data_IF_920672963805
#
_entry.id   IF_920672963805
#
_cell.length_a   1.000
_cell.length_b   1.000
_cell.length_c   1.000
_cell.angle_alpha   90.00
_cell.angle_beta   90.00
_cell.angle_gamma   90.00
#
_symmetry.space_group_name_H-M   'P 1'
#
loop_
_entity.id
_entity.type
_entity.pdbx_description
1 polymer ?
#
# COMPACT_ATOMS: atom_id res chain seq x y z
N UNK A 1 3.90 -10.03 1.25
CA UNK A 1 2.61 -10.93 1.83
C UNK A 1 3.10 -12.62 2.00
N UNK A 2 2.75 -12.56 3.01
CA UNK A 2 2.46 -14.35 2.71
C UNK A 2 1.30 -15.40 1.91
N UNK A 3 1.89 -16.29 1.80
CA UNK A 3 0.92 -17.19 1.11
C UNK A 3 0.69 -17.03 -0.53
N UNK A 4 -0.43 -17.29 -0.92
CA UNK A 4 -0.62 -17.05 -2.17
C UNK A 4 -0.71 -15.32 -2.82
N UNK A 5 -0.88 -14.78 -1.71
CA UNK A 5 -0.78 -13.67 -1.93
C UNK A 5 0.58 -12.65 -1.85
N UNK A 6 1.50 -13.56 -1.67
CA UNK A 6 2.94 -13.29 -1.77
C UNK A 6 3.24 -13.52 -3.67
N UNK A 7 3.02 -14.61 -3.84
CA UNK A 7 3.19 -15.19 -5.38
C UNK A 7 2.33 -13.79 -6.17
N UNK A 8 0.55 -13.78 -6.13
CA UNK A 8 0.42 -12.42 -6.80
C UNK A 8 1.21 -11.36 -6.49
N UNK A 9 1.42 -10.62 -5.48
CA UNK A 9 2.53 -9.57 -5.46
C UNK A 9 3.83 -9.67 -6.72
N UNK A 10 4.50 -10.86 -6.40
CA UNK A 10 5.38 -11.16 -7.16
C UNK A 10 5.10 -11.74 -8.98
N UNK A 11 3.77 -11.77 -9.13
CA UNK A 11 3.50 -11.76 -10.85
C UNK A 11 2.82 -10.61 -10.88
N UNK A 12 1.98 -9.82 -9.82
CA UNK A 12 2.24 -7.64 -10.66
C UNK A 12 3.72 -7.17 -10.96
N UNK A 13 4.98 -8.21 -9.90
CA UNK A 13 6.15 -7.47 -10.21
C UNK A 13 6.62 -7.66 -11.57
N UNK A 14 6.75 -8.81 -11.72
CA UNK A 14 6.91 -9.91 -12.99
C UNK A 14 6.45 -8.43 -14.21
N UNK A 15 4.85 -8.59 -14.14
CA UNK A 15 4.23 -7.88 -15.51
C UNK A 15 4.84 -6.72 -15.32
N UNK A 16 5.31 -6.06 -14.54
CA UNK A 16 5.27 -4.12 -14.54
C UNK A 16 7.07 -4.12 -15.40
N UNK A 17 8.02 -4.97 -14.76
CA UNK A 17 9.40 -5.36 -15.02
C UNK A 17 9.11 -5.66 -16.42
N UNK A 18 8.34 -6.73 -16.94
CA UNK A 18 8.03 -6.99 -18.61
C UNK A 18 7.84 -5.15 -19.21
N UNK A 19 6.63 -4.92 -18.77
CA UNK A 19 5.96 -3.64 -19.28
C UNK A 19 7.09 -2.52 -19.31
N UNK A 20 8.27 -2.41 -18.64
CA UNK A 20 8.77 -1.25 -17.97
C UNK A 20 10.19 -1.59 -18.21
N UNK A 21 10.90 -2.18 -19.19
CA UNK A 21 12.00 -2.54 -18.85
C UNK A 21 13.38 -1.72 -18.16
N UNK A 22 13.30 -0.05 -18.03
CA UNK A 22 14.52 0.41 -17.48
C UNK A 22 14.23 0.34 -15.88
N UNK A 23 12.86 -0.02 -15.82
CA UNK A 23 13.16 -0.48 -13.93
C UNK A 23 12.80 -2.15 -13.69
N UNK A 24 13.42 -2.29 -12.33
CA UNK A 24 12.98 -3.38 -11.82
C UNK A 24 12.62 -2.99 -10.40
N UNK A 25 11.41 -3.57 -10.06
CA UNK A 25 10.80 -3.84 -8.51
C UNK A 25 10.64 -5.29 -7.98
N UNK A 26 11.48 -4.90 -7.12
CA UNK A 26 11.94 -6.34 -6.70
C UNK A 26 11.26 -6.78 -4.76
N UNK A 27 10.13 -6.96 -5.06
CA UNK A 27 9.45 -7.76 -4.08
C UNK A 27 10.35 -8.40 -2.88
N UNK A 28 9.99 -8.19 -1.72
CA UNK A 28 11.00 -8.79 -0.37
C UNK A 28 10.25 -9.14 0.44
N UNK A 29 9.91 -10.38 0.76
CA UNK A 29 8.60 -10.39 2.02
C UNK A 29 9.60 -10.14 3.69
N UNK A 30 8.94 -9.33 4.36
CA UNK A 30 9.60 -9.06 5.59
C UNK A 30 8.95 -9.29 7.06
N UNK A 31 8.05 -10.52 6.55
CA UNK A 31 7.42 -10.47 7.85
C UNK A 31 5.51 -10.02 7.80
N UNK A 32 4.91 -9.87 8.63
CA UNK A 32 4.25 -9.32 9.20
C UNK A 32 4.09 -7.64 9.24
N UNK A 33 2.80 -7.07 9.00
CA UNK A 33 2.87 -5.60 9.13
C UNK A 33 3.63 -4.96 10.46
N UNK A 34 3.30 -5.13 11.28
CA UNK A 34 4.18 -4.65 12.45
C UNK A 34 6.05 -5.38 12.04
N UNK A 35 6.33 -6.27 11.85
CA UNK A 35 7.88 -6.27 11.23
C UNK A 35 7.91 -5.70 10.50
N UNK A 36 7.53 -5.54 9.21
CA UNK A 36 7.47 -4.74 8.11
C UNK A 36 8.00 -2.84 8.42
N UNK A 37 6.71 -2.95 8.98
CA UNK A 37 6.74 -1.57 9.51
C UNK A 37 7.96 -1.17 10.12
N UNK A 38 8.21 -1.72 11.30
CA UNK A 38 9.52 -1.59 12.23
C UNK A 38 10.81 -1.78 11.26
N UNK A 39 10.83 -2.70 10.33
CA UNK A 39 12.08 -2.98 9.64
C UNK A 39 12.45 -1.54 8.47
N UNK A 40 11.20 -1.08 8.02
CA UNK A 40 11.37 0.36 7.44
C UNK A 40 11.62 1.00 7.81
N UNK A 41 11.58 1.27 8.97
CA UNK A 41 11.88 2.71 9.65
C UNK A 41 13.10 2.69 10.16
N UNK A 42 13.67 1.53 10.55
CA UNK A 42 14.57 1.22 11.17
C UNK A 42 15.86 1.35 10.45
N UNK A 43 15.66 0.46 9.05
CA UNK A 43 16.58 1.06 7.52
C UNK A 43 16.86 2.35 7.03
N UNK A 44 15.37 3.14 7.19
CA UNK A 44 15.70 4.70 7.04
C UNK A 44 16.39 5.39 7.37
N UNK A 45 16.65 4.98 8.97
CA UNK A 45 17.23 5.70 9.89
C UNK A 45 19.55 4.85 9.99
N UNK A 46 19.12 4.06 8.72
CA UNK A 46 20.53 3.66 8.57
C UNK A 46 20.85 3.80 6.86
N UNK A 47 20.12 4.76 6.28
CA UNK A 47 20.22 5.54 4.75
C UNK A 47 19.92 3.54 4.04
N UNK A 48 19.31 2.89 4.28
CA UNK A 48 18.67 1.68 3.68
C UNK A 48 17.68 1.49 3.29
N UNK A 49 16.63 2.12 3.71
CA UNK A 49 14.93 2.40 3.27
C UNK A 49 14.71 1.36 1.75
N UNK A 50 13.87 0.70 1.93
CA UNK A 50 13.12 0.16 0.55
C UNK A 50 12.37 2.03 -0.08
N UNK A 51 12.24 1.52 -1.31
CA UNK A 51 12.01 2.94 -2.11
C UNK A 51 10.13 2.75 -1.82
N UNK A 52 9.79 1.64 -1.47
CA UNK A 52 8.13 1.15 -1.53
C UNK A 52 7.78 0.33 -0.14
N UNK A 53 7.07 0.40 0.86
CA UNK A 53 7.32 -0.19 1.85
C UNK A 53 5.28 -0.13 2.05
N UNK A 54 5.29 -1.29 2.16
CA UNK A 54 3.96 -2.36 2.66
C UNK A 54 3.28 -1.38 3.93
N UNK A 55 2.80 -0.85 4.15
CA UNK A 55 1.76 -0.84 5.46
C UNK A 55 0.60 -1.05 5.84
N UNK A 56 -0.05 -1.34 6.63
CA UNK A 56 -1.65 -1.49 6.95
C UNK A 56 -1.96 -0.21 7.99
N UNK A 57 -3.08 -0.08 7.56
CA UNK A 57 -4.24 1.02 7.71
C UNK A 57 -3.64 1.69 8.65
N UNK A 58 -3.48 0.99 10.16
CA UNK A 58 -3.38 1.59 11.83
C UNK A 58 -1.76 2.28 11.91
N UNK A 59 -0.96 1.67 10.57
CA UNK A 59 0.07 2.47 11.02
C UNK A 59 0.13 3.17 9.78
N UNK A 60 -0.62 4.35 9.48
CA UNK A 60 -0.61 5.69 8.38
C UNK A 60 -0.11 6.65 9.58
N UNK A 61 -0.67 6.75 10.66
CA UNK A 61 -0.36 7.88 11.55
C UNK A 61 1.16 7.69 12.05
N UNK A 62 1.88 6.36 11.99
CA UNK A 62 3.00 6.44 12.70
C UNK A 62 3.72 6.62 11.23
N UNK A 63 3.70 6.05 10.34
CA UNK A 63 4.27 7.11 8.86
C UNK A 63 4.60 8.26 8.84
N UNK A 64 3.21 9.19 8.73
CA UNK A 64 3.38 10.73 8.64
C UNK A 64 3.98 11.38 9.70
N UNK A 65 4.30 10.41 10.78
CA UNK A 65 5.31 11.40 11.94
C UNK A 65 6.58 10.88 11.76
N UNK A 66 7.07 9.79 10.73
CA UNK A 66 8.32 9.26 10.95
C UNK A 66 9.60 10.32 10.10
N UNK A 67 8.53 10.95 9.35
CA UNK A 67 9.23 12.32 8.27
C UNK A 67 10.02 11.26 7.26
N UNK A 68 9.77 9.57 7.47
CA UNK A 68 10.42 8.81 6.56
C UNK A 68 10.09 8.58 5.39
N UNK A 69 9.01 9.23 4.53
CA UNK A 69 8.18 8.95 3.28
C UNK A 69 7.66 10.58 2.57
N UNK A 70 7.54 10.09 1.31
CA UNK A 70 7.41 11.00 0.57
C UNK A 70 5.70 10.79 -0.14
N UNK A 71 4.66 11.91 -0.09
CA UNK A 71 3.58 11.63 -0.29
C UNK A 71 3.71 11.06 -1.85
N UNK A 72 2.63 10.22 -1.73
CA UNK A 72 2.78 9.63 -3.48
C UNK A 72 2.20 11.23 -4.62
N UNK A 73 1.52 11.94 -4.77
CA UNK A 73 1.40 13.08 -5.02
C UNK A 73 2.65 13.48 -5.25
N UNK A 74 3.63 14.33 -4.61
CA UNK A 74 4.79 14.74 -4.76
C UNK A 74 5.87 13.66 -5.64
N UNK A 75 5.49 12.14 -5.20
CA UNK A 75 6.45 11.15 -6.01
C UNK A 75 5.69 10.99 -7.58
N UNK A 76 4.65 11.12 -7.95
CA UNK A 76 4.30 11.36 -9.11
C UNK A 76 4.59 12.87 -9.98
N UNK A 77 4.09 13.88 -9.23
CA UNK A 77 4.24 15.41 -9.74
C UNK A 77 6.00 15.56 -10.02
N UNK A 78 6.72 15.27 -9.19
CA UNK A 78 8.30 15.15 -9.33
C UNK A 78 9.04 14.23 -10.34
N UNK A 79 7.96 13.35 -10.68
CA UNK A 79 8.46 12.65 -11.94
C UNK A 79 7.70 12.62 -13.16
N UNK A 80 7.16 13.84 -13.19
CA UNK A 80 6.34 14.34 -14.46
C UNK A 80 5.35 13.88 -14.63
N UNK A 81 4.72 12.50 -13.88
CA UNK A 81 3.48 11.76 -14.79
C UNK A 81 2.59 12.10 -13.94
N UNK A 82 1.30 12.46 -14.87
CA UNK A 82 0.02 12.62 -14.63
C UNK A 82 -0.77 11.51 -13.44
N UNK A 83 -1.14 11.71 -12.69
CA UNK A 83 -2.07 11.11 -11.46
C UNK A 83 -3.18 11.84 -10.98
N UNK A 84 -4.00 10.61 -11.65
CA UNK A 84 -5.62 11.23 -11.37
C UNK A 84 -5.74 10.78 -10.15
N UNK A 85 -5.75 11.46 -9.42
CA UNK A 85 -6.82 10.84 -7.88
C UNK A 85 -7.98 10.58 -7.49
N UNK A 86 -9.11 10.75 -8.54
CA UNK A 86 -10.23 10.70 -8.79
C UNK A 86 -10.59 9.11 -9.34
N UNK A 87 -9.44 8.24 -9.85
CA UNK A 87 -9.79 7.59 -10.41
C UNK A 87 -10.10 6.03 -9.15
N UNK A 88 -9.90 6.50 -8.00
CA UNK A 88 -9.70 5.63 -6.57
C UNK A 88 -11.36 6.08 -5.91
N UNK A 89 -11.89 4.77 -5.45
CA UNK A 89 -12.96 4.69 -4.81
C UNK A 89 -13.02 5.47 -3.40
N UNK A 90 -13.42 7.06 -3.20
CA UNK A 90 -13.31 7.70 -2.47
C UNK A 90 -13.48 7.45 -1.24
N UNK A 91 -14.29 6.61 -0.72
CA UNK A 91 -14.26 5.96 1.05
C UNK A 91 -12.76 4.83 1.24
N UNK A 92 -12.41 4.49 0.15
CA UNK A 92 -10.79 3.77 0.44
C UNK A 92 -9.32 4.60 0.35
N UNK A 93 -9.65 5.79 -0.95
CA UNK A 93 -8.61 6.65 -0.59
C UNK A 93 -8.61 7.76 0.43
N UNK A 94 -10.25 8.09 0.78
CA UNK A 94 -10.06 8.87 1.91
C UNK A 94 -9.19 8.32 3.45
N UNK A 95 -8.90 7.09 3.46
CA UNK A 95 -8.34 6.72 4.83
C UNK A 95 -6.21 7.24 4.28
N UNK A 96 -6.63 7.33 3.43
CA UNK A 96 -4.81 7.40 3.10
C UNK A 96 -4.42 9.23 2.60
N UNK A 97 -5.98 9.79 2.43
CA UNK A 97 -5.90 11.47 1.78
C UNK A 97 -5.40 12.08 3.28
N UNK A 98 -4.27 13.15 2.65
CA UNK A 98 -4.18 14.15 3.94
C UNK A 98 -5.12 15.30 4.18
N UNK A 99 -5.82 15.48 5.15
CA UNK A 99 -6.99 15.83 5.65
C UNK A 99 -6.85 17.73 5.20
N UNK A 100 -5.44 18.11 4.91
CA UNK A 100 -5.30 19.58 4.51
C UNK A 100 -5.39 20.05 3.22
N UNK A 101 -4.76 18.91 2.20
CA UNK A 101 -4.47 19.33 0.93
C UNK A 101 -5.53 18.66 0.21
N UNK A 102 -6.16 17.63 0.35
CA UNK A 102 -6.64 17.12 0.07
C UNK A 102 -5.94 15.65 -0.97
N UNK A 103 -4.96 15.27 -1.02
CA UNK A 103 -4.18 14.89 -1.67
C UNK A 103 -3.76 13.09 -1.05
N UNK A 104 -3.63 12.38 -1.82
CA UNK A 104 -2.81 10.75 -1.40
C UNK A 104 -1.85 10.77 -0.63
N UNK A 105 -1.30 10.75 0.69
CA UNK A 105 -0.03 10.28 1.47
C UNK A 105 0.37 9.20 0.90
N UNK A 106 -0.31 7.92 0.61
CA UNK A 106 -0.07 6.67 0.05
C UNK A 106 -0.77 6.23 -0.62
N UNK A 107 -0.93 5.10 -1.62
CA UNK A 107 -1.99 4.35 -2.27
C UNK A 107 -2.21 3.23 -1.76
N UNK A 108 -3.73 3.00 -1.93
CA UNK A 108 -4.47 1.80 -1.12
C UNK A 108 -3.74 0.61 -1.84
N UNK A 109 -3.72 -0.29 -1.47
CA UNK A 109 -3.09 -1.68 -2.30
C UNK A 109 -3.97 -2.73 -1.83
N UNK A 110 -3.98 -3.43 -0.52
CA UNK A 110 -5.30 -4.25 -0.78
C UNK A 110 -6.02 -3.84 0.80
N UNK A 111 -7.06 -3.38 0.07
CA UNK A 111 -8.30 -2.95 1.27
C UNK A 111 -9.67 -4.05 1.36
N UNK A 112 -10.02 -3.82 2.43
CA UNK A 112 -10.99 -4.94 2.76
C UNK A 112 -12.29 -3.48 3.72
N UNK A 113 -13.26 -4.24 3.98
CA UNK A 113 -14.50 -3.96 4.74
C UNK A 113 -15.05 -5.25 5.24
N UNK A 114 -15.44 -4.65 6.52
CA UNK A 114 -16.04 -5.84 7.14
C UNK A 114 -17.62 -6.41 6.43
N UNK A 115 -17.89 -7.07 5.92
CA UNK A 115 -19.21 -7.44 5.60
C UNK A 115 -19.62 -8.91 6.54
N UNK A 116 -21.13 -9.13 6.72
CA UNK A 116 -21.81 -10.33 6.95
C UNK A 116 -21.90 -11.71 6.21
N UNK A 117 -20.99 -12.60 6.66
CA UNK A 117 -21.48 -14.16 6.08
C UNK A 117 -22.48 -14.44 7.04
N UNK A 118 -23.96 -14.74 6.25
CA UNK A 118 -24.23 -15.57 6.90
C UNK A 118 -24.45 -17.14 5.84
N UNK A 119 -25.48 -17.95 6.49
CA UNK A 119 -25.18 -19.21 6.01
C UNK A 119 -26.67 -19.12 5.55
N UNK A 120 -27.52 -19.55 4.17
CA UNK A 120 -28.54 -19.63 3.46
C UNK A 120 -29.17 -20.94 3.97
N UNK A 121 -29.03 -21.69 3.73
CA UNK A 121 -29.46 -22.70 3.99
C UNK A 121 -29.68 -23.25 5.66
N UNK A 122 -29.23 -22.68 6.82
CA UNK A 122 -29.87 -22.43 7.92
C UNK A 122 -30.65 -21.52 8.33
N UNK A 123 -30.66 -20.05 7.40
CA UNK A 123 -31.60 -19.43 7.66
C UNK A 123 -32.84 -19.89 6.69
N UNK A 124 -33.05 -20.79 6.09
CA UNK A 124 -34.48 -21.12 5.21
C UNK A 124 -35.02 -22.24 6.33
N UNK A 125 -34.19 -22.91 7.11
CA UNK A 125 -34.57 -23.46 8.37
C UNK A 125 -35.19 -23.09 9.33
N UNK A 126 -35.33 -21.83 9.53
CA UNK A 126 -35.85 -20.83 10.65
C UNK A 126 -37.39 -20.46 10.02
#
# INVERSE_FOLDING_TARGET
>A
MEGELGKEVDSLAQRFNQANPDYKIVPVYKGNYEQNLSAGIAAFRTGNAPAILQVYEVGTATMMASKAIKPVYEVFKDAGINFDESQFVPTVAGYYTDAKSGHLLSQPFNSSTPVLYYNKDVFRRL
#
